data_IF_248472170323
#
_entry.id   IF_248472170323
#
_cell.length_a   1.000
_cell.length_b   1.000
_cell.length_c   1.000
_cell.angle_alpha   90.00
_cell.angle_beta   90.00
_cell.angle_gamma   90.00
#
_symmetry.space_group_name_H-M   'P 1'
#
loop_
_entity.id
_entity.type
_entity.pdbx_description
1 polymer ?
#
# COMPACT_ATOMS: atom_id res chain seq x y z
N UNK A 1 -37.92 60.67 0.17
CA UNK A 1 -36.86 59.77 -0.75
C UNK A 1 -36.50 59.10 -0.06
N UNK A 2 -36.40 58.34 1.27
CA UNK A 2 -35.50 58.29 2.41
C UNK A 2 -35.92 56.51 2.45
N UNK A 3 -37.32 56.25 2.47
CA UNK A 3 -37.58 54.93 2.52
C UNK A 3 -36.77 53.53 1.81
N UNK A 4 -36.96 54.69 0.22
CA UNK A 4 -35.80 53.42 -0.73
C UNK A 4 -34.74 52.99 -0.20
N UNK A 5 -34.22 53.42 0.18
CA UNK A 5 -32.83 53.23 0.55
C UNK A 5 -32.51 52.14 1.68
N UNK A 6 -33.58 52.52 2.70
CA UNK A 6 -33.61 51.80 3.76
C UNK A 6 -33.78 50.28 3.79
N UNK A 7 -34.49 50.12 2.83
CA UNK A 7 -35.77 48.67 1.86
C UNK A 7 -34.22 48.27 1.49
N UNK A 8 -33.35 48.88 0.46
CA UNK A 8 -32.51 48.27 -0.42
C UNK A 8 -31.00 47.87 0.45
N UNK A 9 -30.65 48.68 1.94
CA UNK A 9 -29.63 48.43 2.53
C UNK A 9 -30.40 46.81 3.84
N UNK A 10 -31.57 46.81 3.85
CA UNK A 10 -31.96 45.54 4.60
C UNK A 10 -31.68 44.53 3.87
N UNK A 11 -32.67 44.62 2.31
CA UNK A 11 -32.48 43.54 1.35
C UNK A 11 -31.37 42.88 1.12
N UNK A 12 -30.07 43.77 0.72
CA UNK A 12 -28.82 43.60 0.95
C UNK A 12 -28.37 42.86 1.89
N UNK A 13 -28.59 43.11 2.97
CA UNK A 13 -28.25 42.11 4.38
C UNK A 13 -28.68 41.16 4.30
N UNK A 14 -29.82 40.91 4.05
CA UNK A 14 -30.53 39.88 4.48
C UNK A 14 -29.63 38.89 3.45
N UNK A 15 -29.97 39.12 2.41
CA UNK A 15 -29.00 38.35 1.00
C UNK A 15 -27.36 38.06 1.17
N UNK A 16 -26.78 39.00 1.99
CA UNK A 16 -25.68 38.49 2.39
C UNK A 16 -25.46 37.11 3.34
N UNK A 17 -26.74 37.66 4.37
CA UNK A 17 -26.91 36.85 5.32
C UNK A 17 -27.14 35.38 4.96
N UNK A 18 -27.86 35.19 4.18
CA UNK A 18 -28.28 34.12 3.51
C UNK A 18 -27.12 33.39 3.04
N UNK A 19 -26.34 34.17 2.18
CA UNK A 19 -24.97 33.72 1.57
C UNK A 19 -24.16 33.45 2.42
N UNK A 20 -23.74 33.95 3.52
CA UNK A 20 -22.77 33.32 4.59
C UNK A 20 -23.37 32.24 5.46
N UNK A 21 -24.44 32.22 5.60
CA UNK A 21 -25.29 30.80 6.09
C UNK A 21 -25.09 29.44 4.96
N UNK A 22 -25.35 29.77 3.80
CA UNK A 22 -24.90 28.49 2.58
C UNK A 22 -23.42 28.19 2.71
N UNK A 23 -22.43 29.17 2.79
CA UNK A 23 -20.86 29.08 2.60
C UNK A 23 -20.85 28.01 4.03
N UNK A 24 -21.17 28.51 5.24
CA UNK A 24 -20.64 27.81 6.35
C UNK A 24 -21.57 27.06 6.54
N UNK A 25 -22.69 26.50 6.12
CA UNK A 25 -22.97 25.19 6.06
C UNK A 25 -22.52 24.13 4.76
N UNK A 26 -22.23 24.55 3.62
CA UNK A 26 -21.59 23.85 2.91
C UNK A 26 -19.93 23.53 3.10
N UNK A 27 -18.95 24.14 4.06
CA UNK A 27 -17.77 24.29 4.66
C UNK A 27 -17.79 23.28 5.36
N UNK A 28 -19.19 23.35 6.92
CA UNK A 28 -18.85 22.60 7.53
C UNK A 28 -19.15 21.37 7.54
N UNK A 29 -20.23 20.92 6.47
CA UNK A 29 -20.83 19.72 6.05
C UNK A 29 -20.18 18.57 5.46
N UNK A 30 -19.41 19.45 3.72
CA UNK A 30 -19.21 18.74 2.82
C UNK A 30 -17.20 18.52 3.20
N UNK A 31 -16.22 19.81 3.96
CA UNK A 31 -14.96 19.10 4.27
C UNK A 31 -14.77 17.72 5.22
N UNK A 32 -15.97 17.26 6.38
CA UNK A 32 -15.70 16.50 7.13
C UNK A 32 -15.93 14.96 6.31
N UNK A 33 -16.91 14.91 5.39
CA UNK A 33 -17.56 14.05 4.78
C UNK A 33 -16.43 13.55 3.69
N UNK A 34 -15.82 14.63 2.91
CA UNK A 34 -14.22 14.36 2.23
C UNK A 34 -13.12 13.96 3.07
N UNK A 35 -13.03 14.11 4.06
CA UNK A 35 -11.94 13.93 4.98
C UNK A 35 -12.24 12.86 5.84
N UNK A 36 -13.50 12.00 5.91
CA UNK A 36 -13.87 10.89 6.62
C UNK A 36 -14.01 9.55 5.25
N UNK A 37 -14.13 10.25 4.20
CA UNK A 37 -14.37 8.80 3.01
C UNK A 37 -12.66 8.69 2.70
N UNK A 38 -11.50 9.48 2.46
CA UNK A 38 -10.37 9.84 2.72
C UNK A 38 -9.38 8.82 4.09
N UNK A 39 -9.70 8.76 5.09
CA UNK A 39 -9.78 7.94 6.47
C UNK A 39 -10.03 7.01 6.68
N UNK A 40 -11.00 6.92 6.01
CA UNK A 40 -11.68 5.75 6.27
C UNK A 40 -11.05 4.21 5.00
N UNK A 41 -10.49 5.30 3.53
CA UNK A 41 -9.50 4.63 2.87
C UNK A 41 -7.85 4.14 3.76
N UNK A 42 -7.65 5.29 4.24
CA UNK A 42 -6.48 4.70 5.00
C UNK A 42 -6.79 3.81 6.72
N UNK A 43 -7.56 3.83 7.23
CA UNK A 43 -8.08 2.98 8.58
C UNK A 43 -7.90 1.29 7.97
N UNK A 44 -8.68 1.37 6.93
CA UNK A 44 -8.78 0.03 6.01
C UNK A 44 -7.93 -0.73 5.89
N UNK A 45 -6.49 0.13 5.59
CA UNK A 45 -5.26 -0.35 5.22
C UNK A 45 -4.83 -0.59 6.23
N UNK A 46 -4.61 0.31 7.23
CA UNK A 46 -3.77 -0.61 8.79
C UNK A 46 -4.53 -1.71 9.47
N UNK A 47 -5.72 -2.25 9.37
CA UNK A 47 -6.50 -2.82 10.09
C UNK A 47 -5.89 -4.25 9.48
N UNK A 48 -5.08 -4.66 8.65
CA UNK A 48 -4.67 -5.67 7.88
C UNK A 48 -3.50 -6.00 8.57
N UNK A 49 -2.66 -5.44 9.39
CA UNK A 49 -1.62 -5.87 10.23
C UNK A 49 -1.82 -6.66 11.35
N UNK A 50 -3.24 -6.64 11.89
CA UNK A 50 -2.85 -7.50 12.62
C UNK A 50 -3.62 -8.79 12.98
N UNK A 51 -4.15 -9.50 11.80
CA UNK A 51 -4.01 -10.62 11.49
C UNK A 51 -2.96 -11.95 10.58
N UNK A 52 -1.59 -11.01 10.60
CA UNK A 52 -0.19 -11.18 9.98
C UNK A 52 0.64 -11.70 11.53
N UNK A 53 0.51 -11.10 12.68
CA UNK A 53 1.46 -11.52 13.67
C UNK A 53 0.83 -12.62 14.63
N UNK A 54 -0.57 -13.30 14.25
CA UNK A 54 -1.01 -14.30 14.68
C UNK A 54 -0.74 -15.75 13.72
N UNK A 55 -0.63 -15.42 12.57
CA UNK A 55 -0.35 -16.42 11.86
C UNK A 55 1.49 -16.91 12.44
N UNK A 56 2.33 -15.84 12.54
CA UNK A 56 3.65 -16.15 12.22
C UNK A 56 3.75 -17.11 13.79
N UNK A 57 3.17 -16.71 15.01
CA UNK A 57 3.17 -17.57 15.81
C UNK A 57 2.89 -19.08 16.02
N UNK A 58 2.02 -19.19 15.29
CA UNK A 58 1.61 -20.71 14.99
C UNK A 58 2.86 -21.58 14.43
N UNK A 59 3.36 -21.08 13.56
CA UNK A 59 4.00 -22.07 13.07
C UNK A 59 5.82 -22.86 13.48
N UNK A 60 5.89 -21.75 14.08
CA UNK A 60 7.24 -21.88 15.20
C UNK A 60 7.05 -22.84 16.82
N UNK A 61 5.75 -23.58 16.72
CA UNK A 61 5.56 -24.85 17.80
C UNK A 61 5.51 -26.06 17.35
N UNK A 62 5.17 -26.23 16.20
CA UNK A 62 4.81 -27.48 15.04
C UNK A 62 6.12 -28.37 15.04
N UNK A 63 7.41 -28.04 15.33
CA UNK A 63 8.71 -28.59 14.76
C UNK A 63 9.66 -29.09 15.67
N UNK A 64 8.86 -29.40 17.00
CA UNK A 64 9.77 -29.88 18.05
C UNK A 64 9.33 -31.25 18.75
N UNK A 65 9.00 -32.25 18.35
CA UNK A 65 8.54 -33.27 19.14
C UNK A 65 8.83 -34.76 18.38
N UNK A 66 9.96 -35.21 18.93
CA UNK A 66 10.19 -37.00 18.68
C UNK A 66 11.16 -37.00 19.44
N UNK A 67 11.49 -38.27 20.46
CA UNK A 67 11.99 -38.69 21.60
C UNK A 67 13.03 -39.69 20.98
N UNK A 68 13.98 -40.65 22.60
CA UNK A 68 15.08 -40.57 22.00
C UNK A 68 15.65 -42.22 22.21
N UNK A 69 17.22 -42.13 22.46
CA UNK A 69 17.54 -43.38 23.18
C UNK A 69 19.18 -43.18 23.56
N UNK A 70 19.82 -43.87 24.67
CA UNK A 70 20.83 -43.34 25.25
C UNK A 70 22.23 -44.62 24.49
N UNK A 71 23.30 -44.66 25.15
CA UNK A 71 24.39 -44.02 25.98
C UNK A 71 25.88 -44.57 25.97
N UNK A 72 26.70 -44.43 26.98
CA UNK A 72 27.76 -43.55 27.19
C UNK A 72 29.46 -43.89 26.64
N UNK A 73 30.28 -42.49 27.16
CA UNK A 73 31.38 -42.60 28.12
C UNK A 73 32.52 -41.80 27.55
N UNK A 74 32.82 -40.83 28.77
CA UNK A 74 34.11 -40.34 28.73
C UNK A 74 34.84 -39.16 28.82
N UNK A 75 34.74 -38.23 29.51
CA UNK A 75 35.46 -37.19 29.59
C UNK A 75 37.26 -37.56 29.57
N UNK A 76 38.35 -37.15 29.21
CA UNK A 76 38.61 -36.02 30.27
C UNK A 76 39.60 -34.51 29.23
N UNK A 77 39.69 -33.34 30.53
CA UNK A 77 40.95 -32.82 30.31
C UNK A 77 40.30 -31.56 29.24
N UNK A 78 40.54 -29.88 30.16
CA UNK A 78 40.48 -28.75 29.59
C UNK A 78 42.40 -28.17 29.48
N UNK A 79 42.65 -27.99 28.68
CA UNK A 79 42.85 -26.47 29.44
C UNK A 79 42.28 -24.88 28.60
N UNK A 80 42.46 -24.06 29.40
CA UNK A 80 42.11 -22.55 29.02
C UNK A 80 42.76 -21.88 28.32
N UNK A 81 41.95 -21.43 26.94
CA UNK A 81 43.07 -20.39 26.61
C UNK A 81 41.90 -19.06 26.73
N UNK A 82 42.80 -18.14 26.43
CA UNK A 82 42.42 -16.76 26.88
C UNK A 82 41.81 -15.97 25.26
N UNK A 83 40.43 -15.70 25.96
CA UNK A 83 39.56 -15.20 25.32
C UNK A 83 39.97 -13.71 25.03
N UNK A 84 41.06 -13.25 24.17
CA UNK A 84 41.43 -12.12 23.71
C UNK A 84 40.14 -11.65 23.00
N UNK A 85 39.34 -10.41 23.90
CA UNK A 85 38.36 -10.00 23.71
C UNK A 85 38.91 -8.68 22.41
N UNK A 86 39.06 -8.78 21.30
CA UNK A 86 38.88 -8.03 20.40
C UNK A 86 37.76 -7.33 19.83
N UNK A 87 37.98 -5.99 20.76
CA UNK A 87 36.81 -5.30 20.40
C UNK A 87 36.95 -4.58 18.78
N UNK A 88 36.14 -5.08 18.18
CA UNK A 88 36.19 -4.34 16.39
C UNK A 88 35.66 -3.43 16.84
N UNK A 89 36.02 -2.23 15.94
CA UNK A 89 36.10 -0.82 15.69
C UNK A 89 34.29 -0.95 14.90
N UNK A 90 33.52 -0.32 16.34
CA UNK A 90 31.99 0.15 15.77
C UNK A 90 32.10 1.04 14.10
N UNK A 91 31.53 -0.38 13.25
CA UNK A 91 31.74 1.05 11.50
C UNK A 91 30.60 1.70 12.55
N UNK A 92 30.37 3.14 11.53
CA UNK A 92 29.53 4.06 11.84
C UNK A 92 28.43 3.04 11.05
N UNK A 93 27.00 3.10 11.20
CA UNK A 93 25.67 2.89 10.77
C UNK A 93 25.67 3.37 9.30
N UNK A 94 25.66 3.12 8.40
CA UNK A 94 24.52 3.59 6.94
C UNK A 94 23.54 3.93 7.15
N UNK A 95 23.48 4.86 5.86
CA UNK A 95 22.17 5.97 6.14
C UNK A 95 21.04 4.61 5.85
N UNK A 96 21.46 3.43 5.52
CA UNK A 96 19.84 2.72 5.01
C UNK A 96 19.62 1.92 6.34
N UNK A 97 21.00 1.23 6.96
CA UNK A 97 20.25 1.11 8.84
C UNK A 97 19.74 2.10 9.57
N UNK A 98 20.53 3.32 9.57
CA UNK A 98 19.29 4.55 10.23
C UNK A 98 18.06 4.94 9.48
N UNK A 99 17.75 4.82 8.17
CA UNK A 99 16.28 4.59 7.54
C UNK A 99 15.67 3.34 8.03
N UNK A 100 16.21 2.42 8.30
CA UNK A 100 15.54 1.01 8.96
C UNK A 100 15.18 1.11 10.42
N UNK A 101 16.23 1.38 10.94
CA UNK A 101 15.74 2.10 12.19
C UNK A 101 14.67 2.89 13.28
N UNK A 102 14.91 3.88 12.11
CA UNK A 102 14.00 5.22 12.40
C UNK A 102 12.61 4.48 11.70
N UNK A 103 12.53 3.76 10.48
CA UNK A 103 11.17 3.78 9.86
C UNK A 103 10.35 2.86 10.63
N UNK A 104 11.41 2.11 11.42
CA UNK A 104 10.55 0.27 11.94
C UNK A 104 9.55 -0.25 10.87
N UNK A 105 9.97 -0.05 9.80
CA UNK A 105 8.98 -0.71 8.48
C UNK A 105 8.75 -1.95 8.64
N UNK A 106 8.20 -2.53 8.39
CA UNK A 106 7.85 -4.33 7.73
C UNK A 106 7.68 -4.42 6.89
N UNK A 107 8.70 -5.45 5.90
CA UNK A 107 8.12 -6.10 4.93
C UNK A 107 6.90 -6.47 4.78
N UNK A 108 6.63 -6.21 3.49
CA UNK A 108 4.92 -7.26 3.43
C UNK A 108 5.26 -7.90 2.04
N UNK A 109 4.52 -9.10 2.50
CA UNK A 109 5.10 -10.18 1.31
C UNK A 109 4.17 -9.69 -0.05
N UNK A 110 4.45 -10.32 -0.91
CA UNK A 110 3.35 -9.89 -2.34
C UNK A 110 2.64 -11.21 -2.95
N UNK A 111 1.53 -11.45 -1.88
CA UNK A 111 0.82 -12.35 -1.84
C UNK A 111 -0.51 -12.31 -2.74
N UNK A 112 -0.98 -12.67 -3.88
CA UNK A 112 -1.92 -12.82 -4.15
C UNK A 112 -3.16 -12.34 -3.14
N UNK A 113 -4.00 -11.74 -3.18
CA UNK A 113 -5.39 -11.35 -2.10
C UNK A 113 -6.57 -11.26 -3.17
N UNK A 114 -7.73 -11.69 -2.68
CA UNK A 114 -8.81 -11.74 -3.22
C UNK A 114 -9.56 -10.67 -1.97
N UNK A 115 -9.99 -9.48 -1.71
CA UNK A 115 -10.66 -9.14 -0.82
C UNK A 115 -12.35 -8.40 -1.54
N UNK A 116 -13.08 -8.22 -0.55
CA UNK A 116 -14.50 -7.15 -0.61
C UNK A 116 -14.03 -6.05 0.50
N UNK A 117 -14.10 -4.63 -0.77
CA UNK A 117 -14.23 -3.55 0.00
C UNK A 117 -15.07 -2.39 -0.42
N UNK A 118 -16.42 -3.01 0.34
CA UNK A 118 -17.52 -2.37 0.46
C UNK A 118 -18.63 -2.98 -0.73
N UNK A 119 -18.68 -2.09 -2.15
CA UNK A 119 -19.23 -2.65 -3.18
C UNK A 119 -18.36 -2.72 -4.07
N UNK A 120 -17.31 -3.04 -4.09
CA UNK A 120 -15.94 -3.57 -5.33
C UNK A 120 -15.34 -4.68 -4.26
N UNK A 121 -15.03 -5.46 -5.31
CA UNK A 121 -14.23 -6.45 -5.29
C UNK A 121 -12.58 -6.18 -6.11
N UNK A 122 -11.89 -6.35 -4.67
CA UNK A 122 -10.23 -6.13 -5.36
C UNK A 122 -9.32 -6.90 -5.21
N UNK A 123 -8.97 -7.32 -6.58
CA UNK A 123 -7.58 -8.74 -6.62
C UNK A 123 -6.51 -7.88 -6.38
N UNK A 124 -6.00 -8.12 -5.10
CA UNK A 124 -4.66 -7.34 -4.89
C UNK A 124 -3.11 -8.77 -5.66
N UNK A 125 -2.41 -7.89 -5.44
CA UNK A 125 -1.39 -8.48 -6.61
C UNK A 125 -1.60 -8.98 -7.45
N UNK A 126 -2.31 -8.99 -8.71
CA UNK A 126 -2.90 -10.00 -9.24
C UNK A 126 -1.98 -10.17 -10.03
N UNK A 127 -0.98 -9.46 -10.46
CA UNK A 127 0.09 -9.38 -11.76
C UNK A 127 1.05 -8.58 -10.51
N UNK A 128 1.82 -9.53 -10.34
CA UNK A 128 3.31 -9.25 -9.82
C UNK A 128 4.33 -8.53 -10.23
N UNK A 129 5.45 -7.70 -9.37
CA UNK A 129 6.50 -7.36 -10.40
C UNK A 129 7.66 -8.85 -10.21
N UNK A 130 8.57 -8.44 -10.68
CA UNK A 130 9.59 -9.70 -10.74
C UNK A 130 10.33 -9.23 -9.70
N UNK A 131 10.90 -7.89 -9.58
CA UNK A 131 11.83 -7.53 -8.83
C UNK A 131 11.14 -7.03 -7.24
N UNK A 132 11.57 -7.11 -6.20
CA UNK A 132 11.41 -7.04 -4.58
C UNK A 132 12.11 -6.10 -4.01
N UNK A 133 11.42 -5.65 -2.89
CA UNK A 133 12.24 -4.26 -2.34
C UNK A 133 11.96 -4.08 -0.57
N UNK A 134 12.86 -4.37 -0.22
CA UNK A 134 12.68 -4.73 1.26
C UNK A 134 12.00 -3.00 1.56
N UNK A 135 11.35 -2.73 2.34
CA UNK A 135 10.38 -1.27 3.00
C UNK A 135 11.50 -0.09 3.06
N UNK A 136 12.50 -0.44 3.55
CA UNK A 136 13.91 0.55 3.78
C UNK A 136 14.25 0.67 2.68
N UNK A 137 14.67 0.31 1.38
CA UNK A 137 15.49 0.10 0.02
C UNK A 137 14.38 0.97 -0.82
N UNK A 138 13.28 1.40 -1.04
CA UNK A 138 12.96 2.12 -1.77
C UNK A 138 11.71 2.77 -1.27
N UNK A 139 10.73 3.00 -2.09
CA UNK A 139 9.39 4.22 -1.98
C UNK A 139 8.43 3.37 -3.00
N UNK A 140 7.64 3.21 -2.88
CA UNK A 140 6.47 2.87 -3.94
C UNK A 140 5.42 3.83 -4.41
N UNK A 141 5.79 4.03 -5.66
CA UNK A 141 4.89 5.46 -5.97
C UNK A 141 3.52 4.53 -6.31
N UNK A 142 2.70 4.63 -6.10
CA UNK A 142 0.55 4.40 -5.80
C UNK A 142 -0.30 4.68 -6.66
N UNK A 143 -0.24 4.41 -8.03
CA UNK A 143 -1.52 4.98 -8.73
C UNK A 143 -2.79 4.22 -8.76
N UNK A 144 -3.94 4.79 -9.92
CA UNK A 144 -5.17 4.13 -10.46
C UNK A 144 -4.94 4.38 -12.01
N UNK A 145 -5.66 3.49 -12.65
CA UNK A 145 -5.90 3.92 -13.96
C UNK A 145 -6.77 2.76 -14.20
N UNK A 146 -7.26 2.66 -15.86
CA UNK A 146 -7.99 1.37 -16.42
C UNK A 146 -7.32 1.33 -17.46
N UNK A 147 -7.43 0.33 -18.69
CA UNK A 147 -6.89 -0.24 -19.61
C UNK A 147 -6.84 0.98 -20.58
N UNK A 148 -7.15 1.89 -20.53
CA UNK A 148 -7.31 2.94 -21.52
C UNK A 148 -6.23 4.01 -21.37
N UNK A 149 -5.74 4.12 -20.13
CA UNK A 149 -4.75 5.30 -19.75
C UNK A 149 -3.59 4.98 -19.14
N UNK A 150 -2.98 3.63 -19.87
CA UNK A 150 -1.80 2.75 -19.96
C UNK A 150 -0.45 4.11 -20.35
N UNK A 151 0.08 4.85 -21.16
CA UNK A 151 0.71 5.13 -21.94
C UNK A 151 1.40 6.47 -21.24
N UNK A 152 1.12 6.37 -19.56
CA UNK A 152 2.15 7.78 -19.17
C UNK A 152 3.22 6.46 -18.48
N UNK A 153 2.97 4.90 -18.33
CA UNK A 153 3.17 4.26 -17.32
C UNK A 153 5.20 4.00 -17.46
N UNK A 154 5.14 3.93 -18.96
CA UNK A 154 6.67 3.74 -19.55
C UNK A 154 7.59 4.81 -19.48
N UNK A 155 7.10 6.46 -19.62
CA UNK A 155 7.62 7.72 -18.78
C UNK A 155 8.15 7.74 -17.39
N UNK A 156 7.22 6.95 -16.85
CA UNK A 156 6.80 7.29 -15.26
C UNK A 156 8.24 6.17 -14.99
N UNK A 157 8.09 4.95 -15.03
CA UNK A 157 9.06 3.73 -14.85
C UNK A 157 10.33 4.36 -15.22
N UNK A 158 10.84 4.84 -16.31
CA UNK A 158 12.06 6.02 -16.42
C UNK A 158 12.44 7.00 -16.17
N UNK A 159 11.74 7.41 -15.57
CA UNK A 159 12.33 8.43 -14.39
C UNK A 159 12.34 8.15 -12.99
N UNK A 160 11.05 7.32 -12.31
CA UNK A 160 11.25 6.45 -11.10
C UNK A 160 12.39 5.65 -10.85
N UNK A 161 11.99 4.62 -11.70
CA UNK A 161 13.39 3.63 -11.40
C UNK A 161 13.32 2.94 -9.93
N UNK A 162 12.10 2.80 -9.61
CA UNK A 162 11.12 2.02 -8.62
C UNK A 162 10.03 1.51 -8.24
N UNK A 163 9.81 0.72 -7.31
CA UNK A 163 8.86 -0.18 -7.66
C UNK A 163 7.59 0.68 -7.84
N UNK A 164 6.60 0.44 -8.62
CA UNK A 164 5.17 0.82 -9.04
C UNK A 164 4.23 -0.01 -8.69
N UNK A 165 2.83 0.72 -7.88
CA UNK A 165 1.95 -0.25 -7.57
C UNK A 165 1.08 0.34 -8.33
N UNK A 166 0.24 -0.25 -9.34
CA UNK A 166 -1.07 0.14 -9.95
C UNK A 166 -2.35 -0.64 -9.59
N UNK A 167 -3.31 0.07 -9.19
CA UNK A 167 -4.74 -0.11 -9.41
C UNK A 167 -6.07 -0.12 -10.18
N UNK A 168 -5.86 -1.31 -11.24
CA UNK A 168 -6.63 -1.58 -12.17
C UNK A 168 -7.83 -1.13 -12.00
N UNK A 169 -8.75 -0.28 -12.64
CA UNK A 169 -10.23 -0.12 -12.46
C UNK A 169 -10.74 -1.41 -13.97
N UNK A 170 -11.37 -2.41 -13.50
CA UNK A 170 -11.64 -3.05 -14.99
C UNK A 170 -13.00 -4.13 -14.78
N UNK A 171 -14.61 -3.16 -14.56
CA UNK A 171 -15.88 -3.54 -14.24
C UNK A 171 -15.51 -4.40 -15.57
N UNK A 172 -17.30 -5.58 -15.48
CA UNK A 172 -17.66 -6.32 -16.89
C UNK A 172 -16.71 -6.85 -17.79
N UNK A 173 -17.00 -6.15 -19.09
CA UNK A 173 -15.88 -6.46 -20.22
C UNK A 173 -14.11 -5.79 -20.66
N UNK A 174 -14.28 -4.72 -19.34
CA UNK A 174 -13.03 -4.29 -19.55
C UNK A 174 -12.17 -5.28 -18.84
N UNK A 175 -11.77 -6.09 -17.90
CA UNK A 175 -11.34 -7.04 -17.87
C UNK A 175 -10.48 -7.86 -18.14
N UNK A 176 -10.66 -8.92 -19.60
CA UNK A 176 -10.00 -9.04 -20.61
C UNK A 176 -8.96 -7.86 -20.99
N UNK A 177 -9.70 -6.87 -22.31
CA UNK A 177 -8.44 -5.81 -22.42
C UNK A 177 -7.44 -4.99 -21.29
N UNK A 178 -7.89 -5.18 -20.02
CA UNK A 178 -6.99 -4.93 -18.53
C UNK A 178 -6.27 -5.67 -18.94
N UNK A 179 -6.01 -6.97 -18.82
CA UNK A 179 -4.99 -7.88 -19.17
C UNK A 179 -4.27 -8.10 -20.06
N UNK A 180 -5.27 -7.97 -21.22
CA UNK A 180 -4.75 -7.51 -22.86
C UNK A 180 -3.41 -6.57 -22.50
N UNK A 181 -3.74 -5.17 -22.01
CA UNK A 181 -3.11 -4.20 -22.49
C UNK A 181 -1.75 -4.26 -21.28
N UNK A 182 -2.61 -4.94 -19.94
CA UNK A 182 -0.89 -5.32 -19.16
C UNK A 182 -0.39 -6.04 -19.64
N UNK A 183 -0.18 -7.58 -20.19
CA UNK A 183 0.48 -8.34 -21.18
C UNK A 183 1.48 -7.63 -22.14
N UNK A 184 0.60 -6.84 -22.92
CA UNK A 184 1.37 -5.99 -23.59
C UNK A 184 2.67 -5.38 -23.50
N UNK A 185 1.88 -4.19 -22.26
CA UNK A 185 3.13 -3.57 -21.54
C UNK A 185 4.30 -4.60 -21.27
N UNK A 186 4.33 -5.36 -20.60
CA UNK A 186 5.16 -6.15 -19.78
C UNK A 186 6.12 -7.11 -20.76
N UNK A 187 5.43 -7.43 -21.99
CA UNK A 187 5.81 -7.98 -23.29
C UNK A 187 6.27 -7.54 -24.29
N UNK A 188 6.03 -6.27 -24.60
CA UNK A 188 6.40 -5.71 -25.91
C UNK A 188 7.18 -4.40 -26.16
N UNK A 189 6.72 -3.79 -24.57
CA UNK A 189 7.44 -2.31 -24.52
C UNK A 189 9.19 -2.59 -23.92
N UNK A 190 8.76 -2.30 -22.25
CA UNK A 190 10.36 -2.55 -21.99
C UNK A 190 10.31 -3.36 -20.72
N UNK A 191 11.75 -3.86 -20.60
CA UNK A 191 11.42 -4.53 -19.35
C UNK A 191 10.91 -3.99 -17.57
N UNK A 192 10.96 -2.87 -17.63
CA UNK A 192 10.94 -1.74 -16.85
C UNK A 192 9.43 -2.23 -15.98
N UNK A 193 8.70 -2.68 -17.26
CA UNK A 193 6.79 -2.98 -17.07
C UNK A 193 7.22 -3.91 -16.09
N UNK A 194 7.73 -4.97 -16.42
CA UNK A 194 7.70 -6.42 -15.75
C UNK A 194 8.55 -6.40 -14.33
N UNK A 195 9.75 -5.83 -14.52
CA UNK A 195 10.56 -5.40 -13.31
C UNK A 195 9.87 -5.12 -12.43
N UNK A 196 9.62 -4.07 -12.37
CA UNK A 196 9.04 -2.92 -11.45
C UNK A 196 7.45 -2.73 -11.15
N UNK A 197 6.25 -3.14 -11.82
CA UNK A 197 5.33 -2.87 -11.72
C UNK A 197 4.63 -3.78 -11.38
N UNK A 198 3.68 -3.79 -9.63
CA UNK A 198 2.62 -4.84 -9.33
C UNK A 198 1.30 -4.24 -10.12
N UNK A 199 0.06 -5.16 -10.13
CA UNK A 199 -1.31 -4.74 -10.72
C UNK A 199 -2.07 -5.28 -9.84
N UNK A 200 -2.86 -4.25 -9.32
CA UNK A 200 -4.03 -4.69 -8.45
C UNK A 200 -5.34 -4.82 -9.66
N UNK A 201 -6.13 -5.47 -9.39
CA UNK A 201 -7.70 -4.97 -10.19
C UNK A 201 -8.50 -4.64 -9.35
N UNK A 202 -9.02 -3.85 -9.69
CA UNK A 202 -10.76 -4.07 -8.91
C UNK A 202 -12.04 -3.90 -9.86
N UNK A 203 -13.01 -3.88 -9.19
CA UNK A 203 -14.34 -4.06 -10.07
C UNK A 203 -15.67 -3.96 -8.97
N UNK A 204 -16.73 -3.21 -9.59
CA UNK A 204 -18.20 -2.79 -8.84
C UNK A 204 -18.21 -4.67 -8.66
N UNK A 205 -19.17 -5.09 -7.50
CA UNK A 205 -20.36 -6.06 -7.32
C UNK A 205 -21.32 -6.34 -8.47
N UNK A 206 -21.73 -4.96 -9.29
CA UNK A 206 -22.52 -4.70 -10.26
C UNK A 206 -21.66 -5.38 -11.17
N UNK A 207 -20.85 -5.46 -11.26
CA UNK A 207 -19.76 -5.52 -12.73
C UNK A 207 -19.20 -6.92 -12.65
N UNK A 208 -19.37 -7.58 -12.02
CA UNK A 208 -18.25 -8.54 -11.95
C UNK A 208 -17.74 -8.70 -13.37
N UNK A 209 -16.80 -9.33 -13.63
CA UNK A 209 -16.19 -9.67 -14.90
C UNK A 209 -16.34 -11.31 -15.22
N UNK A 210 -17.38 -11.73 -16.69
CA UNK A 210 -17.56 -12.60 -16.94
C UNK A 210 -16.46 -13.84 -17.75
N UNK A 211 -16.49 -14.91 -17.26
CA UNK A 211 -15.26 -15.88 -17.54
C UNK A 211 -15.06 -15.99 -19.57
#
# INVERSE_FOLDING_TARGET
MYNNRKSFIIKLLVVACIIYLCIHVLTNNAAPVIRELQESGRNLAALDGGNLEQAALTQENEMKEAVPIAEPTKAPEKPSEKVVTTEEPKKEPTVLEKVKELSQCLDKPMVPKTQQRGDYWVLYNYITAEKTFKCHESITYTTHADYSFMDNLVPLLERWKGPVSIAMHAPGTDFSNTLESIAHLRDCTTSLVKEYVTFHIYFSTKHVPKE
#
